data_IF_655720047510
#
_entry.id   IF_655720047510
#
_cell.length_a   1.000
_cell.length_b   1.000
_cell.length_c   1.000
_cell.angle_alpha   90.00
_cell.angle_beta   90.00
_cell.angle_gamma   90.00
#
_symmetry.space_group_name_H-M   'P 1'
#
loop_
_entity.id
_entity.type
_entity.pdbx_description
1 polymer ?
#
# COMPACT_ATOMS: atom_id res chain seq x y z
N UNK A 1 47.61 43.75 52.81
CA UNK A 1 47.46 42.83 51.92
C UNK A 1 46.38 42.15 51.53
N UNK A 2 45.64 42.95 51.27
CA UNK A 2 43.97 42.32 51.79
C UNK A 2 42.98 42.56 50.90
N UNK A 3 43.19 43.19 49.63
CA UNK A 3 42.01 44.08 49.03
C UNK A 3 42.37 42.67 47.66
N UNK A 4 43.14 41.74 47.35
CA UNK A 4 43.17 40.85 46.44
C UNK A 4 42.90 39.31 46.98
N UNK A 5 42.25 39.41 48.20
CA UNK A 5 42.21 37.79 48.49
C UNK A 5 40.31 38.22 48.26
N UNK A 6 39.55 39.17 48.30
CA UNK A 6 38.45 39.36 48.25
C UNK A 6 37.80 39.47 46.78
N UNK A 7 38.53 40.15 45.39
CA UNK A 7 38.28 39.89 44.22
C UNK A 7 38.41 38.56 43.42
N UNK A 8 39.30 37.64 44.60
CA UNK A 8 39.36 36.26 44.18
C UNK A 8 38.17 35.31 44.80
N UNK A 9 37.95 35.67 45.92
CA UNK A 9 36.84 35.05 46.90
C UNK A 9 35.26 35.42 45.87
N UNK A 10 35.21 36.57 45.15
CA UNK A 10 34.47 37.30 44.04
C UNK A 10 34.12 36.06 42.99
N UNK A 11 35.26 36.23 42.10
CA UNK A 11 35.35 35.60 41.35
C UNK A 11 35.31 34.31 41.32
N UNK A 12 35.17 33.49 42.31
CA UNK A 12 35.37 31.92 42.73
C UNK A 12 33.68 31.61 43.02
N UNK A 13 32.77 32.52 43.73
CA UNK A 13 31.34 32.45 43.95
C UNK A 13 30.98 32.48 42.33
N UNK A 14 31.38 34.05 41.80
CA UNK A 14 30.34 34.13 40.88
C UNK A 14 30.47 32.71 39.43
N UNK A 15 31.76 31.99 40.11
CA UNK A 15 31.75 30.77 38.83
C UNK A 15 31.00 29.61 39.64
N UNK A 16 31.06 29.31 40.57
CA UNK A 16 29.99 28.22 41.35
C UNK A 16 28.65 28.57 40.57
N UNK A 17 28.25 30.15 40.97
CA UNK A 17 26.98 30.38 40.50
C UNK A 17 26.66 30.45 39.71
N UNK A 18 27.52 30.25 38.86
CA UNK A 18 27.47 30.31 36.89
C UNK A 18 26.81 28.92 36.80
N UNK A 19 27.59 27.86 37.34
CA UNK A 19 27.75 27.12 37.33
C UNK A 19 26.86 25.90 37.53
N UNK A 20 26.24 26.11 38.85
CA UNK A 20 25.12 25.72 39.41
C UNK A 20 23.43 26.19 38.64
N UNK A 21 23.71 27.20 37.86
CA UNK A 21 22.74 27.71 37.07
C UNK A 21 22.63 26.69 35.66
N UNK A 22 23.67 26.80 35.53
CA UNK A 22 23.77 26.03 34.12
C UNK A 22 23.14 24.57 34.38
N UNK A 23 23.67 24.09 35.48
CA UNK A 23 23.53 22.35 35.77
C UNK A 23 21.52 22.26 36.25
N UNK A 24 21.24 23.24 36.76
CA UNK A 24 20.04 23.31 37.18
C UNK A 24 18.48 23.59 35.46
N UNK A 25 19.01 24.23 34.50
CA UNK A 25 18.59 24.64 33.36
C UNK A 25 18.77 23.26 32.80
N UNK A 26 19.99 22.73 32.64
CA UNK A 26 19.84 20.98 31.60
C UNK A 26 19.00 20.34 32.34
N UNK A 27 18.94 19.93 33.48
CA UNK A 27 17.70 18.82 34.12
C UNK A 27 16.47 19.22 34.18
N UNK A 28 16.32 20.43 34.08
CA UNK A 28 14.67 20.80 33.29
C UNK A 28 14.71 21.12 32.02
N UNK A 29 15.99 20.51 31.29
CA UNK A 29 15.46 20.28 29.68
C UNK A 29 15.33 18.34 29.90
N UNK A 30 16.18 18.08 30.28
CA UNK A 30 16.47 16.34 30.12
C UNK A 30 15.25 15.67 31.10
N UNK A 31 14.50 16.42 32.20
CA UNK A 31 13.27 16.11 32.68
C UNK A 31 11.98 16.04 31.80
N UNK A 32 12.06 17.20 30.79
CA UNK A 32 10.87 17.37 29.85
C UNK A 32 10.79 16.10 28.30
N UNK A 33 12.46 16.31 28.14
CA UNK A 33 12.56 15.22 26.93
C UNK A 33 12.70 13.30 27.90
N UNK A 34 12.24 12.93 28.60
CA UNK A 34 12.37 11.42 29.03
C UNK A 34 10.61 10.72 28.65
N UNK A 35 9.65 11.44 28.57
CA UNK A 35 8.23 11.13 28.28
C UNK A 35 7.45 10.61 27.08
N UNK A 36 8.35 11.25 26.04
CA UNK A 36 8.13 11.00 24.48
C UNK A 36 8.59 10.20 23.49
N UNK A 37 9.53 9.74 23.76
CA UNK A 37 10.31 9.47 23.08
C UNK A 37 10.03 7.94 22.47
N UNK A 38 9.88 6.94 23.64
CA UNK A 38 9.82 5.78 23.48
C UNK A 38 8.58 4.73 23.36
N UNK A 39 7.25 5.61 22.70
CA UNK A 39 6.07 4.90 22.37
C UNK A 39 5.57 4.52 21.26
N UNK A 40 6.88 5.47 20.56
CA UNK A 40 6.46 5.48 18.67
C UNK A 40 7.22 4.51 18.09
N UNK A 41 8.33 4.78 18.54
CA UNK A 41 9.85 3.52 17.69
C UNK A 41 9.28 1.60 18.13
N UNK A 42 8.37 1.30 18.83
CA UNK A 42 8.46 0.17 19.20
C UNK A 42 6.95 -0.39 18.56
N UNK A 43 6.50 0.47 17.93
CA UNK A 43 5.04 0.28 16.63
C UNK A 43 6.04 -0.25 15.62
N UNK A 44 6.74 0.69 15.06
CA UNK A 44 7.02 0.63 13.44
C UNK A 44 8.00 -0.64 13.29
N UNK A 45 9.04 -1.04 14.12
CA UNK A 45 9.63 -2.12 14.39
C UNK A 45 8.94 -3.99 13.89
N UNK A 46 7.30 -3.93 14.30
CA UNK A 46 6.58 -5.22 14.07
C UNK A 46 6.06 -4.93 12.62
N UNK A 47 5.82 -4.12 11.88
CA UNK A 47 5.29 -3.81 10.99
C UNK A 47 6.26 -4.24 9.33
N UNK A 48 7.64 -4.17 10.01
CA UNK A 48 8.47 -3.91 8.71
C UNK A 48 9.01 -5.62 8.83
N UNK A 49 8.45 -6.54 9.23
CA UNK A 49 8.95 -8.06 9.72
C UNK A 49 7.65 -8.80 8.75
N UNK A 50 6.33 -8.41 8.78
CA UNK A 50 5.55 -9.11 8.29
C UNK A 50 5.76 -9.10 6.66
N UNK A 51 7.20 -10.08 6.26
CA UNK A 51 7.26 -10.31 5.05
C UNK A 51 6.61 -10.93 4.29
N UNK A 52 5.26 -10.79 3.56
CA UNK A 52 4.55 -10.55 2.58
C UNK A 52 5.21 -10.08 1.15
N UNK A 53 5.45 -10.99 0.65
CA UNK A 53 6.01 -10.49 -0.80
C UNK A 53 5.09 -9.93 -1.38
N UNK A 54 5.01 -8.22 -1.42
CA UNK A 54 4.38 -7.89 -1.52
C UNK A 54 4.97 -7.09 -3.28
N UNK A 55 4.17 -7.30 -4.39
CA UNK A 55 4.97 -6.85 -5.90
C UNK A 55 4.49 -5.22 -6.12
N UNK A 56 5.28 -4.31 -6.00
CA UNK A 56 5.30 -3.09 -5.85
C UNK A 56 5.31 -3.08 -7.88
N UNK A 57 4.20 -1.52 -8.29
CA UNK A 57 4.57 -1.37 -9.39
C UNK A 57 4.53 0.46 -10.02
N UNK A 58 5.19 0.80 -10.26
CA UNK A 58 5.13 2.45 -10.49
C UNK A 58 4.53 2.76 -11.32
N UNK A 59 3.32 3.18 -11.48
CA UNK A 59 2.51 3.61 -12.98
C UNK A 59 3.44 5.00 -13.77
N UNK A 60 3.43 5.82 -13.26
CA UNK A 60 4.08 7.46 -13.60
C UNK A 60 4.70 7.66 -12.22
N UNK A 61 5.82 8.94 -13.11
CA UNK A 61 6.19 9.61 -12.19
C UNK A 61 6.39 10.79 -13.05
N UNK A 62 5.88 11.91 -12.08
CA UNK A 62 5.78 13.73 -12.15
C UNK A 62 6.28 13.97 -11.54
N UNK A 63 7.28 15.22 -12.74
CA UNK A 63 7.69 16.65 -11.85
C UNK A 63 6.95 17.63 -12.36
N UNK A 64 6.57 17.73 -10.72
CA UNK A 64 5.54 18.94 -10.37
C UNK A 64 6.72 20.16 -10.15
N UNK A 65 6.30 21.47 -10.49
CA UNK A 65 6.92 23.03 -9.66
C UNK A 65 6.07 23.50 -9.14
N UNK A 66 7.07 24.34 -8.08
CA UNK A 66 6.29 25.72 -7.46
C UNK A 66 6.90 26.62 -7.75
N UNK A 67 6.50 27.73 -8.74
CA UNK A 67 7.27 29.34 -8.90
C UNK A 67 6.82 30.12 -7.70
N UNK A 68 8.57 30.48 -7.21
CA UNK A 68 8.73 31.80 -6.62
C UNK A 68 9.65 33.01 -6.66
N UNK A 69 9.79 33.75 -6.08
CA UNK A 69 10.63 35.14 -6.89
C UNK A 69 11.92 34.93 -7.41
N UNK A 70 12.67 33.71 -6.87
CA UNK A 70 13.97 33.35 -7.13
C UNK A 70 13.93 32.33 -8.16
N UNK A 71 12.89 31.94 -8.70
CA UNK A 71 12.74 30.56 -9.71
C UNK A 71 11.37 29.87 -9.56
N UNK A 72 11.98 28.02 -9.50
CA UNK A 72 11.00 27.26 -9.84
C UNK A 72 11.38 26.18 -8.77
N UNK A 73 11.00 25.98 -7.58
CA UNK A 73 11.24 24.69 -6.71
C UNK A 73 10.44 23.54 -7.11
N UNK A 74 11.32 22.30 -7.90
CA UNK A 74 10.65 21.14 -8.11
C UNK A 74 10.61 20.04 -7.12
N UNK A 75 9.66 19.03 -7.23
CA UNK A 75 9.15 18.08 -6.44
C UNK A 75 8.68 17.04 -7.24
N UNK A 76 9.09 15.65 -7.23
CA UNK A 76 8.76 14.59 -7.82
C UNK A 76 7.05 13.96 -7.50
N UNK A 77 6.67 13.71 -7.97
CA UNK A 77 4.80 12.77 -7.59
C UNK A 77 5.03 11.45 -8.21
N UNK A 78 4.87 10.24 -7.30
CA UNK A 78 5.10 9.22 -7.96
C UNK A 78 3.25 8.59 -7.51
N UNK A 79 2.66 7.73 -8.42
CA UNK A 79 1.73 6.90 -8.38
C UNK A 79 2.25 5.43 -8.38
N UNK A 80 1.92 4.93 -7.34
CA UNK A 80 2.07 3.45 -7.20
C UNK A 80 1.53 2.62 -6.40
N UNK A 81 1.21 1.26 -7.13
CA UNK A 81 0.61 0.36 -6.81
C UNK A 81 0.98 -0.55 -6.26
N UNK A 82 0.64 -1.41 -4.72
CA UNK A 82 1.15 -2.69 -4.67
C UNK A 82 0.24 -3.25 -4.42
N UNK A 83 0.59 -5.03 -4.43
CA UNK A 83 -0.44 -5.49 -4.43
C UNK A 83 0.24 -7.30 -3.78
N UNK A 84 -0.26 -8.29 -3.67
CA UNK A 84 -0.15 -9.54 -2.74
C UNK A 84 0.04 -10.83 -4.19
N UNK A 85 -0.59 -10.34 -5.35
CA UNK A 85 -0.87 -11.42 -6.67
C UNK A 85 -1.96 -12.19 -6.27
N UNK A 86 -2.18 -12.39 -4.82
CA UNK A 86 -3.64 -13.03 -4.17
C UNK A 86 -5.20 -12.32 -4.20
N UNK A 87 -5.20 -11.43 -4.73
CA UNK A 87 -6.51 -10.48 -4.64
C UNK A 87 -6.15 -8.90 -3.73
N UNK A 88 -5.38 -8.64 -3.06
CA UNK A 88 -5.31 -7.54 -2.12
C UNK A 88 -4.08 -6.68 -2.98
N UNK A 89 -4.85 -5.34 -3.06
CA UNK A 89 -4.80 -3.94 -3.66
C UNK A 89 -4.55 -3.10 -2.98
N UNK A 90 -3.81 -2.31 -2.98
CA UNK A 90 -3.55 -0.95 -2.44
C UNK A 90 -2.88 0.20 -3.17
N UNK A 91 -3.50 1.12 -3.97
CA UNK A 91 -2.95 2.27 -4.42
C UNK A 91 -2.55 3.42 -4.02
N UNK A 92 -1.15 4.16 -3.71
CA UNK A 92 -0.64 5.41 -3.10
C UNK A 92 -0.07 6.34 -3.58
N UNK A 93 -0.19 7.20 -3.22
CA UNK A 93 0.51 8.52 -4.22
C UNK A 93 1.37 9.27 -3.35
N UNK A 94 2.70 9.09 -3.77
CA UNK A 94 4.08 9.38 -3.37
C UNK A 94 4.29 11.19 -3.12
N UNK A 95 4.81 12.09 -2.78
CA UNK A 95 4.96 13.10 -3.30
C UNK A 95 6.65 13.33 -2.49
N UNK A 96 7.78 13.93 -3.03
CA UNK A 96 8.90 14.21 -2.68
C UNK A 96 9.73 15.61 -3.44
N UNK A 97 10.80 15.55 -2.78
CA UNK A 97 12.58 16.63 -3.88
C UNK A 97 12.70 15.31 -4.72
N UNK A 98 13.14 14.56 -4.42
CA UNK A 98 13.75 13.21 -4.79
C UNK A 98 12.64 12.31 -5.25
N UNK A 99 12.99 11.43 -6.47
CA UNK A 99 12.36 10.16 -7.14
C UNK A 99 12.18 8.69 -5.87
N UNK A 100 13.18 8.59 -5.70
CA UNK A 100 13.35 6.86 -4.55
C UNK A 100 12.13 7.51 -3.24
N UNK A 101 12.37 8.66 -3.07
CA UNK A 101 11.98 9.23 -1.61
C UNK A 101 10.34 9.46 -1.81
N UNK A 102 9.99 9.76 -3.04
CA UNK A 102 8.28 9.75 -3.20
C UNK A 102 8.03 8.25 -3.64
N UNK A 103 8.40 7.21 -4.42
CA UNK A 103 8.16 5.86 -3.99
C UNK A 103 7.74 5.64 -3.02
N UNK A 104 9.00 5.36 -2.19
CA UNK A 104 8.91 5.10 -0.87
C UNK A 104 7.75 5.40 -0.34
N UNK A 105 7.41 6.78 0.02
CA UNK A 105 6.10 7.51 0.05
C UNK A 105 4.70 7.07 -0.04
N UNK A 106 4.68 6.57 -1.57
CA UNK A 106 3.51 6.03 -2.30
C UNK A 106 3.34 4.77 -1.85
N UNK A 107 4.30 3.79 -1.85
CA UNK A 107 4.22 2.57 -0.76
C UNK A 107 3.70 2.45 0.69
N UNK A 108 3.98 3.38 1.14
CA UNK A 108 3.96 3.02 2.70
C UNK A 108 2.18 3.76 2.52
N UNK A 109 1.91 4.77 1.39
CA UNK A 109 0.41 5.19 1.67
C UNK A 109 -0.64 3.78 0.95
N UNK A 110 0.13 3.36 -0.15
CA UNK A 110 -0.39 2.18 -0.84
C UNK A 110 -0.82 1.08 0.27
N UNK A 111 -0.27 0.68 0.93
CA UNK A 111 0.02 -0.51 2.41
C UNK A 111 -1.11 0.09 3.14
N UNK A 112 -1.77 1.40 3.67
CA UNK A 112 -2.37 1.65 4.41
C UNK A 112 -3.67 1.55 3.70
N UNK A 113 -3.64 1.22 2.45
CA UNK A 113 -5.10 1.53 1.61
C UNK A 113 -5.59 0.16 0.62
N UNK A 114 -4.91 -1.00 1.38
CA UNK A 114 -5.13 -2.43 1.10
C UNK A 114 -6.57 -2.69 0.88
N UNK A 115 -6.92 -3.38 -0.41
CA UNK A 115 -8.19 -3.89 -0.31
C UNK A 115 -8.38 -5.04 -1.35
N UNK A 116 -9.68 -6.00 -1.06
CA UNK A 116 -9.70 -7.18 -1.25
C UNK A 116 -10.39 -6.88 -2.71
N UNK A 117 -10.13 -7.98 -3.80
CA UNK A 117 -10.87 -7.61 -5.02
C UNK A 117 -11.70 -9.03 -5.00
N UNK A 118 -12.56 -8.91 -5.15
CA UNK A 118 -13.71 -10.20 -5.81
C UNK A 118 -12.84 -10.60 -6.89
N UNK A 119 -12.59 -12.45 -7.32
CA UNK A 119 -12.25 -13.18 -8.46
C UNK A 119 -12.42 -14.34 -8.14
N UNK A 120 -12.88 -14.98 -9.33
CA UNK A 120 -13.01 -16.34 -9.92
C UNK A 120 -12.09 -16.80 -10.66
N UNK A 121 -11.32 -17.63 -9.92
CA UNK A 121 -10.26 -18.52 -11.16
C UNK A 121 -9.40 -17.64 -11.69
N UNK A 122 -8.85 -16.32 -11.05
CA UNK A 122 -8.02 -15.63 -12.54
C UNK A 122 -8.84 -14.40 -12.61
N UNK A 123 -10.07 -14.17 -13.13
CA UNK A 123 -11.01 -13.07 -13.47
C UNK A 123 -11.70 -12.98 -12.17
N UNK A 124 -12.54 -11.33 -13.19
CA UNK A 124 -13.16 -10.92 -12.08
C UNK A 124 -15.18 -11.71 -12.39
N UNK A 125 -16.03 -11.18 -11.39
CA UNK A 125 -16.88 -12.13 -11.07
C UNK A 125 -17.65 -11.80 -12.30
N UNK A 126 -17.90 -10.25 -12.58
CA UNK A 126 -19.05 -9.92 -13.58
C UNK A 126 -18.47 -8.41 -14.39
N UNK A 127 -19.07 -7.99 -15.65
CA UNK A 127 -18.31 -7.03 -16.39
C UNK A 127 -19.26 -5.87 -15.39
N UNK A 128 -18.39 -4.79 -15.39
CA UNK A 128 -18.49 -3.28 -14.22
C UNK A 128 -17.78 -2.79 -14.79
N UNK A 129 -18.87 -1.28 -14.61
CA UNK A 129 -18.17 0.59 -15.11
C UNK A 129 -17.60 0.63 -14.08
N UNK A 130 -17.08 1.58 -13.66
CA UNK A 130 -15.72 2.29 -12.73
C UNK A 130 -16.27 3.68 -13.04
N UNK A 131 -16.30 4.39 -12.49
CA UNK A 131 -16.51 6.44 -12.65
C UNK A 131 -15.42 6.94 -11.58
N UNK A 132 -14.37 7.06 -12.12
CA UNK A 132 -14.14 8.18 -10.91
C UNK A 132 -13.62 9.16 -11.46
N UNK A 133 -13.87 10.88 -10.96
CA UNK A 133 -13.48 12.61 -11.81
C UNK A 133 -14.05 11.73 -13.12
N UNK A 134 -13.25 12.37 -14.31
CA UNK A 134 -13.19 12.39 -15.33
C UNK A 134 -12.86 10.59 -16.02
N UNK A 135 -12.44 9.99 -15.13
CA UNK A 135 -12.11 8.61 -15.94
C UNK A 135 -13.39 7.46 -15.75
N UNK A 136 -13.48 7.13 -16.96
CA UNK A 136 -14.00 6.06 -16.65
C UNK A 136 -13.83 4.37 -17.65
N UNK A 137 -13.63 3.46 -16.78
CA UNK A 137 -12.96 2.26 -16.88
C UNK A 137 -13.83 1.25 -17.00
N UNK A 138 -13.88 0.31 -18.35
CA UNK A 138 -14.84 -0.71 -18.26
C UNK A 138 -13.98 -2.21 -17.72
N UNK A 139 -14.52 -2.92 -17.00
CA UNK A 139 -13.97 -4.33 -16.72
C UNK A 139 -14.84 -5.65 -17.01
N UNK A 140 -14.49 -6.17 -17.47
CA UNK A 140 -15.17 -7.43 -18.45
C UNK A 140 -14.67 -8.68 -17.93
N UNK A 141 -15.04 -9.76 -17.66
CA UNK A 141 -14.82 -10.87 -17.51
C UNK A 141 -14.06 -11.74 -18.72
N UNK A 142 -13.04 -12.46 -18.55
CA UNK A 142 -12.73 -13.11 -19.59
C UNK A 142 -12.40 -14.59 -19.45
N UNK A 143 -12.52 -15.23 -20.44
CA UNK A 143 -11.98 -16.74 -20.90
C UNK A 143 -10.13 -17.39 -20.16
N UNK A 144 -10.06 -17.95 -19.70
CA UNK A 144 -8.72 -18.33 -19.23
C UNK A 144 -7.87 -18.54 -20.19
N UNK A 145 -6.73 -18.02 -20.34
CA UNK A 145 -5.67 -18.34 -21.51
C UNK A 145 -5.86 -16.68 -22.03
N UNK A 146 -6.68 -16.02 -22.04
CA UNK A 146 -7.04 -14.63 -21.97
C UNK A 146 -5.37 -13.42 -22.25
N UNK A 147 -5.47 -13.51 -21.37
CA UNK A 147 -3.98 -12.74 -20.30
C UNK A 147 -4.58 -11.19 -19.72
N UNK A 148 -4.61 -10.25 -19.62
CA UNK A 148 -4.31 -8.91 -18.93
C UNK A 148 -4.30 -8.18 -20.28
N UNK A 149 -5.67 -7.83 -21.23
CA UNK A 149 -5.31 -6.92 -22.04
C UNK A 149 -6.39 -5.55 -21.63
N UNK A 150 -4.97 -4.62 -20.98
CA UNK A 150 -5.28 -3.59 -20.18
C UNK A 150 -4.31 -2.22 -21.05
N UNK A 151 -4.66 -1.24 -20.47
CA UNK A 151 -3.82 0.20 -20.55
C UNK A 151 -3.15 0.21 -19.39
N UNK A 152 -1.45 0.08 -19.64
CA UNK A 152 -0.67 0.35 -18.56
C UNK A 152 -0.88 0.79 -17.28
N UNK A 153 -1.89 1.63 -16.68
CA UNK A 153 -2.23 2.19 -15.90
C UNK A 153 -3.00 1.23 -15.25
N UNK A 154 -4.24 0.57 -15.64
CA UNK A 154 -4.96 -0.18 -15.48
C UNK A 154 -4.31 -2.21 -15.39
N UNK A 155 -3.16 -2.40 -16.35
CA UNK A 155 -2.72 -3.38 -15.87
C UNK A 155 -1.79 -3.13 -15.26
N UNK A 156 -1.02 -2.54 -14.33
CA UNK A 156 -0.45 -2.22 -13.16
C UNK A 156 -1.09 -2.87 -11.67
N UNK A 157 -2.40 -2.30 -11.78
CA UNK A 157 -3.23 -2.83 -10.87
C UNK A 157 -3.91 -4.12 -11.05
N UNK A 158 -4.10 -4.47 -12.54
CA UNK A 158 -4.58 -6.11 -12.40
C UNK A 158 -3.61 -7.00 -12.06
N UNK A 159 -2.65 -7.06 -12.70
CA UNK A 159 -0.89 -7.51 -12.24
C UNK A 159 -1.05 -7.97 -10.91
N UNK A 160 -0.71 -6.69 -9.79
CA UNK A 160 -0.42 -6.30 -8.47
C UNK A 160 -2.03 -7.20 -8.27
N UNK A 161 -2.93 -7.20 -8.57
CA UNK A 161 -4.23 -7.71 -8.34
C UNK A 161 -4.08 -9.53 -8.45
N UNK A 162 -3.44 -10.48 -9.28
CA UNK A 162 -3.48 -11.49 -9.67
C UNK A 162 -4.04 -11.79 -10.61
N UNK A 163 -4.76 -10.91 -11.44
CA UNK A 163 -6.05 -10.99 -12.03
C UNK A 163 -5.11 -11.17 -13.25
N UNK A 164 -5.66 -12.78 -14.12
CA UNK A 164 -4.39 -13.07 -15.08
C UNK A 164 -5.64 -12.86 -16.12
N UNK A 165 -6.96 -12.65 -16.14
CA UNK A 165 -7.66 -12.41 -17.47
C UNK A 165 -8.25 -11.97 -17.50
N UNK A 166 -8.31 -10.99 -18.38
CA UNK A 166 -9.65 -9.67 -18.07
C UNK A 166 -9.21 -8.89 -19.28
N UNK A 167 -10.69 -8.46 -19.96
CA UNK A 167 -10.61 -7.50 -21.15
C UNK A 167 -11.02 -6.18 -20.08
N UNK A 168 -10.09 -4.71 -20.65
CA UNK A 168 -10.55 -3.64 -20.09
C UNK A 168 -10.60 -2.59 -21.07
N UNK A 169 -11.62 -1.57 -20.69
CA UNK A 169 -11.36 -0.66 -22.10
C UNK A 169 -11.04 0.81 -21.01
N UNK A 170 -10.24 1.93 -21.23
CA UNK A 170 -10.63 3.26 -20.98
C UNK A 170 -11.38 3.62 -21.60
N UNK A 171 -12.38 4.83 -21.02
CA UNK A 171 -13.16 5.61 -21.80
C UNK A 171 -13.86 6.81 -21.19
N UNK A 172 -12.22 7.77 -21.06
CA UNK A 172 -12.76 8.95 -20.59
C UNK A 172 -11.51 9.11 -20.68
N UNK A 173 -11.05 9.89 -19.65
CA UNK A 173 -9.36 10.71 -19.24
C UNK A 173 -8.40 9.85 -19.12
N UNK A 174 -7.24 10.18 -20.00
CA UNK A 174 -6.19 9.45 -20.30
C UNK A 174 -4.98 9.33 -18.76
N UNK A 175 -5.47 10.26 -17.96
CA UNK A 175 -4.26 10.75 -16.95
C UNK A 175 -4.46 9.82 -15.84
N UNK A 176 -3.54 8.50 -15.83
CA UNK A 176 -2.86 7.79 -15.24
C UNK A 176 -3.58 7.73 -13.51
N UNK A 177 -3.56 8.59 -13.03
CA UNK A 177 -4.35 9.09 -11.79
C UNK A 177 -5.51 8.46 -11.67
N UNK A 178 -6.15 9.61 -12.82
CA UNK A 178 -7.58 9.32 -12.81
C UNK A 178 -8.15 7.55 -13.47
N UNK A 179 -7.22 7.34 -14.09
CA UNK A 179 -7.74 5.58 -14.52
C UNK A 179 -7.74 4.85 -13.90
N UNK A 180 -6.16 4.73 -12.73
CA UNK A 180 -6.37 4.66 -11.79
C UNK A 180 -7.28 4.30 -10.72
N UNK A 181 -7.83 5.12 -10.18
CA UNK A 181 -8.86 5.48 -9.27
C UNK A 181 -10.30 5.01 -9.57
N UNK A 182 -10.58 5.36 -11.04
CA UNK A 182 -11.81 4.47 -11.70
C UNK A 182 -11.84 3.02 -11.42
N UNK A 183 -10.71 2.55 -11.79
CA UNK A 183 -9.91 1.18 -11.85
C UNK A 183 -10.69 1.02 -10.34
N UNK A 184 -9.66 1.18 -9.45
CA UNK A 184 -10.03 0.76 -7.95
C UNK A 184 -11.50 1.10 -7.73
N UNK A 185 -12.68 1.95 -8.10
CA UNK A 185 -13.68 2.11 -7.73
C UNK A 185 -15.20 1.19 -8.88
N UNK A 186 -14.24 0.84 -9.75
CA UNK A 186 -14.98 -0.63 -10.71
C UNK A 186 -14.46 -2.14 -9.73
N UNK A 187 -13.29 -2.29 -8.91
CA UNK A 187 -12.64 -3.33 -8.51
C UNK A 187 -13.45 -3.16 -6.83
N UNK A 188 -13.73 -2.04 -6.57
CA UNK A 188 -14.84 -2.33 -4.74
C UNK A 188 -16.41 -2.05 -5.59
N UNK A 189 -16.92 -2.20 -6.84
CA UNK A 189 -18.24 -2.61 -7.28
C UNK A 189 -18.12 -3.94 -7.83
N UNK A 190 -17.32 -4.63 -7.23
CA UNK A 190 -17.45 -6.25 -7.99
C UNK A 190 -18.22 -6.70 -6.12
N UNK A 191 -18.91 -7.53 -6.80
CA UNK A 191 -19.33 -8.51 -5.83
C UNK A 191 -19.62 -9.91 -5.94
N UNK A 192 -19.18 -10.36 -4.45
CA UNK A 192 -19.20 -12.11 -5.04
C UNK A 192 -20.53 -12.56 -4.71
N UNK A 193 -20.33 -13.66 -5.87
CA UNK A 193 -21.59 -14.67 -5.76
C UNK A 193 -22.23 -15.06 -4.50
N UNK A 194 -22.01 -15.03 -3.44
CA UNK A 194 -22.20 -15.67 -1.92
C UNK A 194 -22.60 -14.44 -1.26
N UNK A 195 -22.26 -13.23 -1.22
CA UNK A 195 -22.22 -11.94 -0.43
C UNK A 195 -24.08 -11.63 -1.67
N UNK A 196 -24.34 -11.74 -2.75
CA UNK A 196 -25.43 -11.38 -3.12
C UNK A 196 -26.58 -12.43 -2.41
N UNK A 197 -26.09 -13.48 -2.75
CA UNK A 197 -27.10 -14.82 -2.26
C UNK A 197 -27.26 -14.58 -0.36
N UNK A 198 -26.36 -14.49 0.03
CA UNK A 198 -26.93 -13.89 1.78
C UNK A 198 -27.31 -12.81 1.91
N UNK A 199 -27.50 -11.64 0.86
CA UNK A 199 -28.36 -10.39 0.86
C UNK A 199 -29.90 -10.52 0.78
N UNK A 200 -30.08 -11.61 -0.51
CA UNK A 200 -31.12 -12.00 -0.93
C UNK A 200 -31.75 -12.74 -0.16
N UNK A 201 -30.91 -13.79 0.34
CA UNK A 201 -32.07 -15.11 0.99
C UNK A 201 -31.71 -16.58 0.35
N UNK A 202 -31.34 -16.44 -1.31
CA UNK A 202 -31.60 -17.27 -2.17
C UNK A 202 -30.44 -18.30 -2.14
N UNK A 203 -30.48 -19.56 -2.61
CA UNK A 203 -29.65 -20.30 -2.78
C UNK A 203 -28.73 -19.91 -3.91
N UNK A 204 -27.05 -20.21 -4.01
CA UNK A 204 -26.09 -20.63 -5.04
C UNK A 204 -26.87 -20.04 -6.61
N UNK A 205 -27.51 -21.70 -6.48
CA UNK A 205 -28.11 -22.06 -7.81
C UNK A 205 -28.93 -21.28 -8.60
N UNK A 206 -29.51 -20.73 -7.40
CA UNK A 206 -31.14 -19.80 -8.23
C UNK A 206 -30.36 -18.37 -8.69
N UNK A 207 -29.27 -17.79 -8.13
CA UNK A 207 -28.69 -16.61 -7.95
C UNK A 207 -27.07 -16.02 -9.23
N UNK A 208 -26.67 -17.31 -9.08
CA UNK A 208 -25.61 -17.75 -9.91
C UNK A 208 -25.78 -18.17 -11.48
N UNK A 209 -25.42 -18.00 -12.30
CA UNK A 209 -26.00 -18.81 -13.54
C UNK A 209 -24.65 -20.20 -13.35
N UNK A 210 -25.09 -21.30 -14.36
CA UNK A 210 -24.13 -22.28 -14.83
C UNK A 210 -22.91 -21.89 -14.87
N UNK A 211 -22.81 -21.12 -15.89
CA UNK A 211 -21.31 -20.98 -16.63
C UNK A 211 -20.17 -20.76 -15.26
N UNK A 212 -21.36 -19.48 -14.32
CA UNK A 212 -19.86 -19.04 -12.83
C UNK A 212 -19.85 -19.91 -12.09
N UNK A 213 -20.90 -21.42 -11.72
CA UNK A 213 -20.71 -22.20 -10.77
C UNK A 213 -20.07 -23.41 -11.59
N UNK A 214 -19.46 -23.33 -12.80
CA UNK A 214 -18.80 -24.44 -13.18
C UNK A 214 -17.34 -23.61 -13.21
N UNK A 215 -17.16 -22.71 -13.23
CA UNK A 215 -15.38 -21.99 -13.20
C UNK A 215 -15.13 -21.85 -11.88
N UNK A 216 -16.12 -21.82 -10.76
CA UNK A 216 -16.03 -22.15 -9.27
C UNK A 216 -15.57 -23.15 -9.17
N UNK A 217 -16.49 -24.00 -9.47
CA UNK A 217 -16.19 -25.78 -8.70
C UNK A 217 -14.92 -25.99 -9.65
N UNK A 218 -14.42 -25.42 -10.63
CA UNK A 218 -12.95 -25.32 -11.43
C UNK A 218 -11.97 -25.09 -10.77
N UNK A 219 -12.20 -24.00 -10.36
CA UNK A 219 -10.99 -23.24 -9.47
C UNK A 219 -11.01 -23.52 -8.09
N UNK A 220 -12.20 -24.11 -7.07
CA UNK A 220 -11.64 -24.66 -6.19
C UNK A 220 -10.88 -25.86 -6.08
N UNK A 221 -11.05 -26.67 -7.77
CA UNK A 221 -10.57 -27.53 -7.23
C UNK A 221 -8.90 -27.60 -8.10
N UNK A 222 -8.89 -26.58 -8.58
CA UNK A 222 -7.65 -25.81 -8.73
C UNK A 222 -7.08 -25.63 -7.83
N UNK A 223 -7.69 -25.17 -7.04
CA UNK A 223 -6.59 -24.34 -5.85
C UNK A 223 -6.73 -25.61 -4.30
N UNK A 224 -7.35 -26.19 -4.48
CA UNK A 224 -7.59 -27.82 -3.30
C UNK A 224 -6.26 -28.43 -4.10
N UNK A 225 -6.25 -28.98 -5.30
CA UNK A 225 -4.76 -29.52 -5.62
C UNK A 225 -4.02 -28.89 -5.94
N UNK A 226 -3.34 -27.95 -5.90
CA UNK A 226 -2.09 -26.67 -5.47
C UNK A 226 -1.80 -26.44 -4.34
N UNK A 227 -3.19 -26.47 -3.37
CA UNK A 227 -2.89 -26.99 -1.58
C UNK A 227 -2.02 -28.09 -1.48
N UNK A 228 -2.48 -29.38 -2.34
CA UNK A 228 -2.32 -30.80 -1.98
C UNK A 228 -1.17 -30.82 -2.31
N UNK A 229 -0.82 -30.43 -3.74
CA UNK A 229 1.06 -30.40 -3.65
C UNK A 229 1.88 -29.75 -3.25
N UNK A 230 1.62 -28.34 -2.73
CA UNK A 230 2.39 -27.75 -1.76
C UNK A 230 2.48 -28.75 -0.54
N UNK A 231 1.52 -28.63 -0.41
CA UNK A 231 1.76 -29.90 1.03
C UNK A 231 2.87 -30.79 0.88
N UNK A 232 2.35 -32.13 -0.48
CA UNK A 232 3.35 -32.96 -0.56
C UNK A 232 4.78 -32.14 -0.98
N UNK A 233 4.92 -31.45 -1.47
CA UNK A 233 6.21 -30.67 -1.45
C UNK A 233 7.08 -29.93 -0.19
N UNK A 234 6.10 -29.64 0.70
CA UNK A 234 6.41 -29.11 2.19
C UNK A 234 7.16 -30.46 3.02
N UNK A 235 5.88 -31.35 2.47
CA UNK A 235 6.45 -32.94 3.70
C UNK A 235 7.60 -33.34 2.68
N UNK A 236 7.79 -33.49 1.17
CA UNK A 236 9.07 -34.10 1.21
C UNK A 236 10.67 -33.31 1.79
N UNK A 237 10.49 -31.89 1.35
CA UNK A 237 11.77 -31.07 1.79
C UNK A 237 11.47 -31.33 3.46
N UNK A 238 10.32 -31.59 4.06
CA UNK A 238 10.50 -32.26 5.52
C UNK A 238 11.11 -33.54 5.35
N UNK A 239 11.12 -33.88 4.74
CA UNK A 239 12.30 -35.91 4.70
C UNK A 239 13.62 -35.57 4.50
N UNK A 240 14.03 -35.35 3.51
CA UNK A 240 15.25 -34.68 2.70
C UNK A 240 16.04 -33.86 3.97
N UNK A 241 15.84 -33.36 4.70
CA UNK A 241 16.38 -32.53 6.04
C UNK A 241 16.61 -32.86 7.12
N UNK A 242 16.84 -34.88 7.27
CA UNK A 242 17.10 -35.36 8.27
C UNK A 242 17.81 -36.25 8.25
#
# INVERSE_FOLDING_TARGET
MSDNEKETQVAEETQNTQASAEERTDDRRSRRSKGEGKRGERRNRREENRGEELLDRVVTINRVSKTHKGGRTFSFAALVVVGDGKGTVGVGYGKSREVPAAIAKGQLDAKKHMFTVPRIRGTVTHPVLGHDAAGTVLLRPAAPGTGVIAGGAVRAVMECAGITDILTKSMGSATAVNVVRATVDALKKLEEPEEICARRGLSLEEVAPDALLRERAAGIAEARKAREEAQAAKAAQAKDGE
#
